data_IF_510967641540
#
_entry.id   IF_510967641540
#
_cell.length_a   1.000
_cell.length_b   1.000
_cell.length_c   1.000
_cell.angle_alpha   90.00
_cell.angle_beta   90.00
_cell.angle_gamma   90.00
#
_symmetry.space_group_name_H-M   'P 1'
#
loop_
_entity.id
_entity.type
_entity.pdbx_description
1 polymer ?
#
# COMPACT_ATOMS: atom_id res chain seq x y z
N UNK A 1 21.15 4.04 -7.45
CA UNK A 1 20.43 2.97 -6.13
C UNK A 1 19.25 3.49 -6.02
N UNK A 2 17.96 2.81 -5.41
CA UNK A 2 17.18 3.33 -4.84
C UNK A 2 17.37 3.40 -3.38
N UNK A 3 17.12 4.00 -2.35
CA UNK A 3 17.06 4.56 -1.21
C UNK A 3 16.25 3.40 -0.29
N UNK A 4 17.67 2.51 0.27
CA UNK A 4 17.38 1.84 0.74
C UNK A 4 16.14 1.34 2.16
N UNK A 5 15.90 2.38 2.18
CA UNK A 5 14.75 2.97 3.47
C UNK A 5 13.88 2.22 2.68
N UNK A 6 13.35 3.08 1.53
CA UNK A 6 11.80 3.50 0.96
C UNK A 6 11.25 2.13 0.51
N UNK A 7 12.11 1.41 -0.36
CA UNK A 7 12.04 -0.28 -0.40
C UNK A 7 12.12 -1.12 0.34
N UNK A 8 12.71 -0.91 1.57
CA UNK A 8 12.44 -1.48 2.94
C UNK A 8 10.83 -1.73 3.47
N UNK A 9 10.53 -0.58 3.57
CA UNK A 9 9.70 -0.09 4.36
C UNK A 9 7.89 -0.51 3.21
N UNK A 10 8.37 -0.54 1.60
CA UNK A 10 7.03 -0.81 0.91
C UNK A 10 7.41 -2.43 0.98
N UNK A 11 8.18 -3.18 1.47
CA UNK A 11 8.35 -4.65 1.35
C UNK A 11 7.91 -5.10 2.83
N UNK A 12 8.13 -4.27 3.69
CA UNK A 12 7.19 -4.22 5.15
C UNK A 12 5.65 -4.53 4.59
N UNK A 13 5.22 -2.99 4.29
CA UNK A 13 3.45 -3.08 3.35
C UNK A 13 2.87 -4.28 3.28
N UNK A 14 3.88 -4.86 2.04
CA UNK A 14 4.26 -6.06 1.16
C UNK A 14 3.35 -6.88 2.43
N UNK A 15 4.32 -7.47 3.21
CA UNK A 15 4.24 -8.42 4.05
C UNK A 15 3.26 -8.89 5.06
N UNK A 16 2.47 -7.31 6.09
CA UNK A 16 1.39 -7.00 6.75
C UNK A 16 -0.06 -7.00 5.41
N UNK A 17 0.43 -6.73 4.64
CA UNK A 17 -1.17 -7.04 3.46
C UNK A 17 -1.76 -5.23 3.69
N UNK A 18 -1.19 -4.81 3.58
CA UNK A 18 -1.44 -3.61 3.25
C UNK A 18 -1.13 -3.18 2.17
N UNK A 19 -0.29 -3.50 1.36
CA UNK A 19 -0.10 -3.47 -0.33
C UNK A 19 -0.23 -4.33 -1.17
N UNK A 20 -1.57 -4.84 -1.82
CA UNK A 20 -1.40 -5.36 -3.33
C UNK A 20 -0.91 -4.77 -4.56
N UNK A 21 -0.27 -5.78 -5.69
CA UNK A 21 -0.99 -5.31 -6.88
C UNK A 21 -2.02 -5.61 -7.58
N UNK A 22 -2.07 -4.32 -8.29
CA UNK A 22 -3.37 -4.77 -9.27
C UNK A 22 -3.32 -4.39 -10.56
N UNK A 23 -2.66 -5.14 -11.15
CA UNK A 23 -2.88 -4.89 -12.88
C UNK A 23 -0.93 -4.46 -13.03
N UNK A 24 -0.87 -3.33 -13.21
CA UNK A 24 0.40 -2.33 -13.30
C UNK A 24 0.26 -1.18 -11.63
N UNK A 25 -0.79 -1.62 -11.07
CA UNK A 25 -1.06 -0.40 -9.77
C UNK A 25 -0.46 -0.83 -8.62
N UNK A 26 0.24 -0.52 -7.65
CA UNK A 26 -0.15 -0.51 -5.98
C UNK A 26 -1.35 -0.09 -5.71
N UNK A 27 -1.80 -0.64 -5.25
CA UNK A 27 -3.46 -0.28 -3.96
C UNK A 27 -2.75 -0.92 -2.82
N UNK A 28 -2.69 0.34 -1.95
CA UNK A 28 -2.55 0.34 -0.62
C UNK A 28 -3.59 0.91 0.61
N UNK A 29 -3.51 0.03 1.23
CA UNK A 29 -5.11 -0.02 2.53
C UNK A 29 -4.67 0.80 3.94
N UNK A 30 -5.00 1.47 4.25
CA UNK A 30 -4.68 1.97 5.40
C UNK A 30 -5.84 2.61 6.41
N UNK A 31 -6.29 2.58 7.76
CA UNK A 31 -6.64 3.37 8.39
C UNK A 31 -6.11 4.62 9.21
N UNK A 32 -4.89 4.84 9.07
CA UNK A 32 -4.10 5.51 9.37
C UNK A 32 -3.93 6.65 8.13
N UNK A 33 -4.33 8.10 8.31
CA UNK A 33 -3.77 9.01 7.48
C UNK A 33 -1.84 9.75 7.33
N UNK A 34 -1.60 9.20 8.34
CA UNK A 34 -0.37 9.73 8.53
C UNK A 34 0.30 8.34 7.74
N UNK A 35 0.01 7.31 7.87
CA UNK A 35 0.62 6.13 6.74
C UNK A 35 0.48 6.82 5.08
N UNK A 36 -0.71 6.82 5.24
CA UNK A 36 -0.48 7.55 3.56
C UNK A 36 0.47 8.55 2.97
N UNK A 37 0.96 9.62 3.83
CA UNK A 37 1.81 10.13 3.39
C UNK A 37 2.95 9.95 3.50
N UNK A 38 3.79 8.75 4.48
CA UNK A 38 4.93 7.71 4.35
C UNK A 38 4.71 7.13 3.64
N UNK A 39 3.57 6.62 2.75
CA UNK A 39 3.61 5.90 1.60
C UNK A 39 3.93 6.62 0.27
N UNK A 40 3.24 7.72 -0.12
CA UNK A 40 3.53 8.63 -1.00
C UNK A 40 4.47 9.24 -1.26
N UNK A 41 5.38 9.18 -0.01
CA UNK A 41 6.75 9.64 -0.01
C UNK A 41 8.34 8.84 -0.20
N UNK A 42 7.56 7.40 0.04
CA UNK A 42 8.29 6.41 -0.34
C UNK A 42 7.89 6.17 -1.96
N UNK A 43 7.23 6.05 -2.49
CA UNK A 43 6.57 5.88 -4.00
C UNK A 43 7.01 6.79 -4.48
N UNK A 44 6.74 7.97 -4.49
CA UNK A 44 8.00 9.47 -4.56
C UNK A 44 9.44 9.25 -5.09
N UNK A 45 9.91 9.13 -3.63
CA UNK A 45 11.25 8.39 -4.23
C UNK A 45 12.14 7.05 -4.63
N UNK A 46 11.24 6.49 -5.14
CA UNK A 46 11.26 5.37 -5.83
C UNK A 46 11.04 5.15 -7.33
N UNK A 47 10.43 6.65 -7.90
CA UNK A 47 10.48 7.22 -9.03
C UNK A 47 8.96 6.77 -9.35
N UNK A 48 8.12 6.64 -8.85
CA UNK A 48 6.72 6.57 -8.80
C UNK A 48 5.89 7.95 -8.38
N UNK A 49 4.29 7.73 -8.75
CA UNK A 49 3.62 8.43 -8.05
C UNK A 49 2.08 8.13 -7.63
N UNK A 50 1.85 8.64 -6.84
CA UNK A 50 0.05 8.21 -5.84
C UNK A 50 -0.73 9.31 -7.07
N UNK A 51 -1.95 8.29 -7.84
CA UNK A 51 -2.29 8.57 -8.28
C UNK A 51 -3.97 8.77 -7.89
N UNK A 52 -4.29 8.59 -7.21
CA UNK A 52 -5.44 8.45 -5.83
C UNK A 52 -5.31 8.12 -4.59
N UNK A 53 -6.21 9.13 -3.72
CA UNK A 53 -6.65 8.64 -2.40
C UNK A 53 -7.64 8.63 -2.29
N UNK A 54 -8.45 7.99 -1.65
CA UNK A 54 -9.85 7.65 -1.40
C UNK A 54 -10.26 6.91 -0.80
N UNK A 55 -11.81 7.26 0.10
CA UNK A 55 -11.66 6.71 1.41
C UNK A 55 -13.00 5.89 0.79
N UNK A 56 -12.55 4.38 1.13
CA UNK A 56 -13.43 3.70 0.54
C UNK A 56 -14.25 2.29 1.36
N UNK A 57 -14.14 2.73 2.70
CA UNK A 57 -14.91 1.81 3.60
C UNK A 57 -15.14 3.17 4.88
N UNK A 58 -15.50 1.94 6.07
CA UNK A 58 -15.55 2.15 7.59
C UNK A 58 -15.29 1.07 8.18
N UNK A 59 -13.99 0.58 8.53
CA UNK A 59 -13.95 -0.68 9.30
C UNK A 59 -14.07 -0.65 10.70
N UNK A 60 -14.49 -1.60 11.90
CA UNK A 60 -14.47 -1.47 13.02
C UNK A 60 -13.12 -1.72 13.33
N UNK A 61 -12.68 -0.42 14.49
CA UNK A 61 -11.28 -0.53 15.18
C UNK A 61 -11.76 -1.03 16.85
N UNK A 62 -11.51 -2.00 17.54
CA UNK A 62 -11.99 -2.51 18.69
C UNK A 62 -13.43 -2.60 18.45
N UNK A 63 -13.74 -2.61 20.08
CA UNK A 63 -15.27 -2.80 20.16
C UNK A 63 -16.30 -1.77 19.93
N UNK A 64 -15.78 -0.61 19.72
CA UNK A 64 -17.17 0.81 19.60
C UNK A 64 -17.00 1.41 18.78
N UNK A 65 -15.79 1.86 17.61
CA UNK A 65 -15.27 2.54 16.91
C UNK A 65 -14.91 2.12 15.93
N UNK A 66 -15.87 3.01 14.40
CA UNK A 66 -15.56 2.91 13.09
C UNK A 66 -14.67 3.92 12.90
N UNK A 67 -13.92 3.42 12.11
CA UNK A 67 -12.60 4.32 10.85
C UNK A 67 -12.55 3.84 10.06
N UNK A 68 -12.26 5.48 9.01
CA UNK A 68 -12.44 5.34 7.71
C UNK A 68 -11.40 4.41 7.13
N UNK A 69 -11.39 3.41 6.43
CA UNK A 69 -10.18 2.95 5.34
C UNK A 69 -10.34 3.43 3.86
N UNK A 70 -9.52 4.38 4.38
CA UNK A 70 -8.60 4.90 2.41
C UNK A 70 -7.98 3.69 2.09
N UNK A 71 -8.25 4.17 0.48
CA UNK A 71 -7.37 3.29 -0.68
C UNK A 71 -6.85 4.72 -1.18
N UNK A 72 -5.09 4.19 -1.45
CA UNK A 72 -3.87 4.33 -2.09
C UNK A 72 -3.83 3.91 -3.58
N UNK A 73 -4.12 4.51 -4.82
CA UNK A 73 -3.62 3.87 -5.85
C UNK A 73 -2.23 4.67 -6.32
N UNK A 74 -1.10 4.02 -6.66
CA UNK A 74 0.47 4.19 -7.03
C UNK A 74 0.66 3.44 -7.89
N UNK A 75 1.19 3.96 -9.00
CA UNK A 75 2.54 3.78 -9.95
C UNK A 75 3.48 3.99 -9.61
N UNK A 76 4.11 3.11 -9.78
CA UNK A 76 6.17 2.51 -9.44
C UNK A 76 6.30 2.69 -11.63
N UNK A 77 6.69 4.15 -12.26
CA UNK A 77 6.54 4.35 -13.13
C UNK A 77 7.96 3.53 -14.09
N UNK A 78 8.68 2.64 -13.36
CA UNK A 78 9.48 1.70 -13.66
C UNK A 78 9.17 -0.01 -14.17
N UNK A 79 9.31 -0.16 -15.32
CA UNK A 79 8.81 -1.56 -15.55
C UNK A 79 10.07 -2.40 -14.77
N UNK A 80 9.23 -3.52 -14.12
CA UNK A 80 10.71 -4.41 -13.62
C UNK A 80 10.92 -3.97 -12.12
N UNK A 81 10.26 -3.15 -11.87
CA UNK A 81 10.99 -2.88 -10.17
C UNK A 81 11.12 -4.17 -9.54
N UNK A 82 12.06 -4.31 -8.51
CA UNK A 82 12.33 -5.67 -7.71
C UNK A 82 11.39 -6.04 -6.84
N UNK A 83 9.81 -4.59 -6.25
CA UNK A 83 9.18 -4.82 -5.56
C UNK A 83 7.46 -5.77 -5.77
N UNK A 84 7.76 -5.83 -7.21
CA UNK A 84 6.86 -6.32 -8.11
C UNK A 84 7.54 -8.26 -7.64
N UNK A 85 8.45 -8.37 -8.35
CA UNK A 85 9.02 -9.97 -7.77
C UNK A 85 8.77 -9.60 -6.39
N UNK A 86 9.19 -9.00 -5.38
CA UNK A 86 9.00 -9.24 -4.27
C UNK A 86 7.63 -9.64 -3.68
N UNK A 87 6.56 -9.01 -3.93
CA UNK A 87 5.26 -9.41 -3.92
C UNK A 87 4.46 -10.34 -4.32
N UNK A 88 5.47 -10.97 -5.65
CA UNK A 88 4.71 -11.84 -6.03
C UNK A 88 5.54 -13.16 -5.23
N UNK A 89 6.25 -12.99 -5.07
CA UNK A 89 6.99 -13.87 -3.67
C UNK A 89 6.63 -13.82 -2.17
N UNK A 90 5.76 -12.59 -1.48
CA UNK A 90 5.44 -12.27 -0.22
C UNK A 90 4.59 -12.12 0.15
N UNK A 91 3.72 -11.45 -1.03
CA UNK A 91 2.71 -10.72 -0.86
C UNK A 91 1.41 -11.59 -0.88
N UNK A 92 0.35 -10.30 -1.30
CA UNK A 92 -1.30 -11.39 -1.22
C UNK A 92 -2.11 -10.72 -2.13
N UNK A 93 -2.84 -11.21 -3.28
CA UNK A 93 -3.86 -10.69 -3.68
C UNK A 93 -5.10 -10.10 -2.96
N UNK A 94 -5.32 -10.34 -1.55
CA UNK A 94 -6.04 -9.52 -0.81
C UNK A 94 -5.32 -8.40 -0.12
N UNK A 95 -5.93 -7.73 0.56
CA UNK A 95 -5.61 -6.76 1.33
C UNK A 95 -5.93 -7.44 3.20
N UNK A 96 -5.23 -6.42 4.08
CA UNK A 96 -6.03 -7.31 5.75
C UNK A 96 -7.05 -6.98 6.13
N UNK A 97 -7.53 -5.93 5.29
CA UNK A 97 -9.08 -5.40 5.55
C UNK A 97 -10.21 -6.43 4.77
N UNK A 98 -9.95 -6.98 3.78
CA UNK A 98 -10.65 -7.99 2.53
C UNK A 98 -11.25 -8.77 3.65
N UNK A 99 -10.58 -9.19 5.06
CA UNK A 99 -11.24 -10.02 5.90
C UNK A 99 -12.51 -9.99 6.53
N UNK A 100 -13.34 -8.71 6.60
CA UNK A 100 -13.67 -8.33 7.75
C UNK A 100 -15.46 -8.12 6.91
N UNK A 101 -16.86 -9.20 6.48
CA UNK A 101 -17.41 -8.96 5.90
C UNK A 101 -18.32 -8.21 7.07
#
# INVERSE_FOLDING_TARGET
MLPPAAQKKIQGWIRSRHLICSGSFFVFETVDYGTIERFSNCVSTLGGAVISVDPVDKVWMGNHRQVILYRVKASLLTPGHELKQYWIKYGSFRTRFDYNP
#
